data_IF_871683131735
#
_entry.id   IF_871683131735
#
_cell.length_a   1.000
_cell.length_b   1.000
_cell.length_c   1.000
_cell.angle_alpha   90.00
_cell.angle_beta   90.00
_cell.angle_gamma   90.00
#
_symmetry.space_group_name_H-M   'P 1'
#
loop_
_entity.id
_entity.type
_entity.pdbx_description
1 polymer ?
#
# COMPACT_ATOMS: atom_id res chain seq x y z
N UNK A 1 -1.31 1.69 -16.97
CA UNK A 1 -1.44 1.64 -15.42
C UNK A 1 -0.46 0.52 -14.60
N UNK A 2 0.16 1.40 -13.94
CA UNK A 2 0.98 0.83 -13.32
C UNK A 2 0.47 -0.05 -12.09
N UNK A 3 0.33 -1.18 -11.65
CA UNK A 3 -0.29 -1.78 -10.76
C UNK A 3 0.77 -2.73 -9.87
N UNK A 4 0.49 -2.44 -8.42
CA UNK A 4 1.59 -2.50 -7.83
C UNK A 4 0.89 -3.41 -6.81
N UNK A 5 2.02 -4.36 -5.66
CA UNK A 5 1.51 -4.86 -4.65
C UNK A 5 1.98 -4.51 -3.70
N UNK A 6 1.49 -3.93 -2.07
CA UNK A 6 1.65 -3.56 -1.24
C UNK A 6 1.69 -5.19 -0.32
N UNK A 7 2.62 -5.19 0.83
CA UNK A 7 2.07 -6.07 1.74
C UNK A 7 2.41 -5.21 3.26
N UNK A 8 0.82 -6.05 3.69
CA UNK A 8 1.04 -5.09 4.92
C UNK A 8 2.18 -6.08 5.71
N UNK A 9 2.93 -4.95 6.81
CA UNK A 9 3.90 -5.71 7.28
C UNK A 9 3.84 -6.27 8.91
N UNK A 10 2.54 -5.87 9.46
CA UNK A 10 1.57 -6.61 10.44
C UNK A 10 1.14 -8.08 10.06
N UNK A 11 0.86 -8.56 9.31
CA UNK A 11 -0.13 -9.44 9.02
C UNK A 11 0.22 -10.19 7.43
N UNK A 12 1.04 -9.77 6.53
CA UNK A 12 1.54 -10.21 5.16
C UNK A 12 0.73 -9.99 4.55
N UNK A 13 -0.23 -9.26 4.30
CA UNK A 13 -1.74 -9.51 3.66
C UNK A 13 -1.05 -9.06 2.11
N UNK A 14 -1.66 -9.41 0.97
CA UNK A 14 -0.77 -8.20 -0.18
C UNK A 14 -2.15 -7.66 -0.99
N UNK A 15 -2.03 -6.29 -1.32
CA UNK A 15 -3.39 -5.54 -1.94
C UNK A 15 -2.47 -5.58 -3.30
N UNK A 16 -3.35 -5.41 -4.13
CA UNK A 16 -2.89 -4.74 -5.43
C UNK A 16 -3.74 -3.54 -5.06
N UNK A 17 -2.63 -2.47 -6.10
CA UNK A 17 -3.03 -1.42 -5.86
C UNK A 17 -2.54 -0.28 -7.04
N UNK A 18 -2.97 0.50 -7.34
CA UNK A 18 -2.53 1.37 -9.00
C UNK A 18 -1.53 2.12 -8.11
N UNK A 19 -0.10 2.12 -8.48
CA UNK A 19 0.93 2.59 -8.25
C UNK A 19 0.84 4.43 -8.49
N UNK A 20 -0.11 4.38 -9.85
CA UNK A 20 -0.24 5.65 -10.27
C UNK A 20 -1.26 7.06 -8.86
N UNK A 21 -2.06 6.09 -7.99
CA UNK A 21 -2.39 6.46 -7.02
C UNK A 21 -1.09 6.79 -6.14
N UNK A 22 -0.14 6.46 -5.63
CA UNK A 22 1.03 7.24 -4.89
C UNK A 22 1.60 7.80 -5.90
N UNK A 23 1.35 8.91 -5.42
CA UNK A 23 1.76 10.01 -5.81
C UNK A 23 3.45 10.29 -5.67
N UNK A 24 4.28 10.57 -5.50
CA UNK A 24 5.63 11.01 -5.22
C UNK A 24 6.11 10.85 -3.84
N UNK A 25 5.24 11.66 -2.93
CA UNK A 25 4.83 12.23 -1.79
C UNK A 25 4.73 10.68 -0.25
N UNK A 26 4.41 9.73 -1.63
CA UNK A 26 4.14 8.34 -0.98
C UNK A 26 2.09 8.62 -0.29
N UNK A 27 1.96 7.69 0.29
CA UNK A 27 0.44 7.80 0.80
C UNK A 27 0.30 6.75 1.78
N UNK A 28 -0.31 7.60 2.64
CA UNK A 28 -0.66 6.63 3.79
C UNK A 28 -1.43 5.46 3.84
N UNK A 29 -1.46 4.46 3.94
CA UNK A 29 -2.45 3.60 3.64
C UNK A 29 -2.56 2.31 4.77
N UNK A 30 -4.14 1.32 4.59
CA UNK A 30 -4.57 0.72 5.98
C UNK A 30 -5.30 -0.51 5.96
N UNK A 31 -4.84 -1.29 6.47
CA UNK A 31 -4.72 -2.83 6.17
C UNK A 31 -6.20 -3.10 6.46
N UNK A 32 -6.77 -3.77 5.23
CA UNK A 32 -8.05 -3.60 5.41
C UNK A 32 -8.11 -5.25 5.99
N UNK A 33 -7.64 -6.10 6.48
CA UNK A 33 -7.26 -7.58 7.15
C UNK A 33 -7.33 -6.96 8.71
N UNK A 34 -6.12 -5.80 9.37
CA UNK A 34 -6.20 -6.44 10.72
C UNK A 34 -5.90 -4.36 11.15
N UNK A 35 -6.05 -3.97 10.38
CA UNK A 35 -6.29 -2.01 10.44
C UNK A 35 -4.62 -1.26 10.85
N UNK A 36 -3.85 -2.08 10.76
CA UNK A 36 -2.79 -1.81 10.59
C UNK A 36 -2.57 -0.47 9.86
N UNK A 37 -2.06 0.59 9.83
CA UNK A 37 -2.15 1.92 8.88
C UNK A 37 -0.11 2.06 8.46
N UNK A 38 0.33 2.37 7.77
CA UNK A 38 1.47 2.72 7.59
C UNK A 38 1.69 3.96 6.45
N UNK A 39 2.88 4.53 6.25
CA UNK A 39 3.63 5.08 4.99
C UNK A 39 4.06 4.47 4.08
N UNK A 40 3.27 4.31 2.50
CA UNK A 40 3.97 3.53 1.82
C UNK A 40 4.57 4.18 0.73
N UNK A 41 5.63 4.37 0.72
CA UNK A 41 6.59 4.95 -0.23
C UNK A 41 6.17 4.56 -1.69
N UNK A 42 6.37 5.45 -2.73
CA UNK A 42 6.57 5.22 -4.28
C UNK A 42 6.72 4.34 -4.41
N UNK A 43 6.68 3.07 -5.38
CA UNK A 43 7.69 2.04 -6.60
C UNK A 43 8.94 2.83 -6.95
#
# INVERSE_FOLDING_TARGET
MSRMIIHCPSCSARYPVDGASFAPSGRKVRCARCGHSWHQSPP
#
